data_IF_954540095058
#
_entry.id   IF_954540095058
#
_cell.length_a   1.000
_cell.length_b   1.000
_cell.length_c   1.000
_cell.angle_alpha   90.00
_cell.angle_beta   90.00
_cell.angle_gamma   90.00
#
_symmetry.space_group_name_H-M   'P 1'
#
loop_
_entity.id
_entity.type
_entity.pdbx_description
1 polymer ?
#
# COMPACT_ATOMS: atom_id res chain seq x y z
N UNK A 1 49.44 4.87 -20.22
CA UNK A 1 48.91 5.19 -18.48
C UNK A 1 47.34 6.16 -18.12
N UNK A 2 46.80 6.79 -19.31
CA UNK A 2 45.77 7.25 -18.86
C UNK A 2 44.77 6.56 -19.21
N UNK A 3 44.67 5.47 -19.97
CA UNK A 3 43.52 4.56 -20.25
C UNK A 3 42.86 3.95 -19.05
N UNK A 4 43.52 2.79 -18.08
CA UNK A 4 43.23 3.17 -16.77
C UNK A 4 42.45 3.84 -15.68
N UNK A 5 42.86 5.29 -15.37
CA UNK A 5 42.25 5.99 -14.83
C UNK A 5 41.02 6.50 -15.07
N UNK A 6 40.56 6.68 -16.91
CA UNK A 6 39.30 6.99 -16.85
C UNK A 6 38.33 5.85 -16.66
N UNK A 7 38.37 5.01 -16.66
CA UNK A 7 37.89 3.50 -16.62
C UNK A 7 37.27 3.04 -15.28
N UNK A 8 38.40 3.73 -14.30
CA UNK A 8 38.13 3.44 -12.72
C UNK A 8 37.34 4.81 -12.67
N UNK A 9 37.04 5.56 -13.26
CA UNK A 9 36.60 7.12 -12.60
C UNK A 9 34.94 6.93 -13.19
N UNK A 10 34.65 5.74 -14.22
CA UNK A 10 33.22 5.33 -14.82
C UNK A 10 32.47 4.70 -13.76
N UNK A 11 33.72 3.20 -13.56
CA UNK A 11 32.91 3.12 -12.76
C UNK A 11 32.53 3.40 -10.95
N UNK A 12 33.39 4.07 -10.65
CA UNK A 12 33.09 4.78 -9.50
C UNK A 12 31.92 5.53 -9.38
N UNK A 13 31.70 6.57 -10.82
CA UNK A 13 30.48 7.19 -10.47
C UNK A 13 29.14 5.79 -11.23
N UNK A 14 29.52 5.29 -11.43
CA UNK A 14 28.35 4.26 -12.17
C UNK A 14 27.76 3.54 -10.74
N UNK A 15 28.56 3.16 -10.22
CA UNK A 15 28.42 2.57 -8.44
C UNK A 15 27.61 3.69 -7.79
N UNK A 16 28.40 4.67 -7.44
CA UNK A 16 27.74 5.81 -6.67
C UNK A 16 26.58 6.36 -7.29
N UNK A 17 25.86 6.39 -8.78
CA UNK A 17 24.24 7.01 -9.24
C UNK A 17 23.30 5.24 -8.71
N UNK A 18 24.11 4.32 -8.98
CA UNK A 18 23.28 3.32 -8.05
C UNK A 18 22.83 3.26 -7.04
N UNK A 19 23.68 3.75 -5.77
CA UNK A 19 23.46 3.66 -4.68
C UNK A 19 22.63 4.68 -4.24
N UNK A 20 22.59 6.05 -5.29
CA UNK A 20 21.83 7.10 -4.74
C UNK A 20 20.56 7.06 -5.26
N UNK A 21 19.77 5.82 -6.38
CA UNK A 21 18.77 5.81 -7.01
C UNK A 21 18.07 4.90 -6.00
N UNK A 22 18.92 4.08 -5.28
CA UNK A 22 18.81 2.85 -4.15
C UNK A 22 18.30 3.69 -2.93
N UNK A 23 18.90 4.45 -2.87
CA UNK A 23 18.22 5.18 -1.15
C UNK A 23 17.59 6.32 -1.71
N UNK A 24 17.12 6.73 -2.61
CA UNK A 24 15.89 7.77 -3.48
C UNK A 24 14.56 6.80 -3.12
N UNK A 25 14.55 5.93 -4.03
CA UNK A 25 13.74 4.76 -3.93
C UNK A 25 13.09 4.19 -3.13
N UNK A 26 14.02 4.18 -2.21
CA UNK A 26 14.15 3.12 -0.72
C UNK A 26 13.29 4.35 0.57
N UNK A 27 13.36 5.61 -0.26
CA UNK A 27 12.35 6.21 1.10
C UNK A 27 11.03 6.39 1.31
N UNK A 28 10.08 5.68 0.55
CA UNK A 28 8.89 5.15 0.50
C UNK A 28 7.87 3.89 0.74
N UNK A 29 8.72 2.54 1.00
CA UNK A 29 7.87 1.71 1.73
C UNK A 29 7.81 1.82 3.18
N UNK A 30 8.03 2.32 3.90
CA UNK A 30 6.65 2.44 4.71
C UNK A 30 5.25 2.54 3.96
N UNK A 31 4.40 1.89 3.97
CA UNK A 31 3.27 1.64 3.62
C UNK A 31 2.96 1.59 5.19
N UNK A 32 2.46 2.98 5.51
CA UNK A 32 1.74 2.91 6.39
C UNK A 32 0.76 1.98 6.39
N UNK A 33 0.16 1.15 7.64
CA UNK A 33 -0.74 0.34 7.29
C UNK A 33 -1.90 1.32 7.82
N UNK A 34 -2.46 1.97 7.05
CA UNK A 34 -4.11 2.30 6.68
C UNK A 34 -4.93 1.01 6.47
N UNK A 35 -5.85 0.71 6.61
CA UNK A 35 -6.61 0.03 5.93
C UNK A 35 -7.34 -0.06 4.59
N UNK A 36 -6.69 0.92 4.16
CA UNK A 36 -6.86 1.26 2.24
C UNK A 36 -7.21 -0.30 2.12
N UNK A 37 -6.38 -1.14 2.14
CA UNK A 37 -6.30 -2.47 1.64
C UNK A 37 -7.52 -3.49 2.07
N UNK A 38 -7.70 -2.81 3.55
CA UNK A 38 -9.02 -3.94 3.64
C UNK A 38 -10.31 -3.00 3.62
N UNK A 39 -10.72 -1.60 3.35
CA UNK A 39 -11.34 -0.91 2.39
C UNK A 39 -12.35 -1.07 1.08
N UNK A 40 -10.86 -1.37 0.38
CA UNK A 40 -10.65 -1.38 -0.81
C UNK A 40 -11.49 -2.51 -0.80
N UNK A 41 -11.34 -3.54 -0.63
CA UNK A 41 -11.79 -4.90 -0.03
C UNK A 41 -13.27 -5.09 0.18
N UNK A 42 -13.75 -4.50 1.39
CA UNK A 42 -14.94 -4.05 2.05
C UNK A 42 -15.84 -3.44 1.01
N UNK A 43 -15.02 -2.73 0.37
CA UNK A 43 -15.79 -2.11 -0.90
C UNK A 43 -16.42 -2.70 -1.49
N UNK A 44 -15.62 -3.23 -2.56
CA UNK A 44 -15.32 -4.10 -3.88
C UNK A 44 -16.38 -5.41 -3.70
N UNK A 45 -16.46 -5.73 -2.48
CA UNK A 45 -17.05 -6.96 -1.80
C UNK A 45 -18.54 -6.78 -1.13
N UNK A 46 -18.36 -6.03 -0.44
CA UNK A 46 -19.21 -5.64 0.68
C UNK A 46 -20.65 -4.15 0.17
N UNK A 47 -20.08 -3.60 -0.76
CA UNK A 47 -20.81 -1.90 -1.19
C UNK A 47 -22.51 -1.96 -1.19
N UNK A 48 -23.61 -3.37 -1.79
CA UNK A 48 -24.50 -3.55 -1.52
C UNK A 48 -24.93 -3.43 -0.25
N UNK A 49 -24.44 -4.04 0.71
CA UNK A 49 -24.41 -4.26 1.98
C UNK A 49 -24.19 -3.13 2.87
N UNK A 50 -23.22 -2.32 2.63
CA UNK A 50 -22.71 -1.05 3.60
C UNK A 50 -23.23 -0.15 3.59
N UNK A 51 -24.20 0.16 2.46
CA UNK A 51 -25.04 1.50 1.97
C UNK A 51 -25.94 1.69 2.93
N UNK A 52 -25.60 2.60 4.36
CA UNK A 52 -26.75 3.02 5.24
C UNK A 52 -28.12 3.45 4.29
N UNK A 53 -27.94 3.42 2.89
CA UNK A 53 -29.80 3.89 2.27
C UNK A 53 -30.28 2.34 2.15
N UNK A 54 -31.40 1.99 2.30
CA UNK A 54 -31.73 0.97 1.59
C UNK A 54 -32.36 -0.31 2.19
N UNK A 55 -33.22 -1.15 1.72
CA UNK A 55 -32.98 -2.30 2.15
C UNK A 55 -32.17 -3.09 3.15
N UNK A 56 -32.06 -3.88 4.29
CA UNK A 56 -31.24 -4.60 4.57
C UNK A 56 -30.66 -5.69 3.95
N UNK A 57 -29.75 -5.66 2.76
CA UNK A 57 -29.48 -6.86 1.96
C UNK A 57 -27.97 -7.74 3.13
N UNK A 58 -28.51 -8.95 2.88
CA UNK A 58 -27.30 -9.70 3.63
C UNK A 58 -26.42 -10.13 3.03
N UNK A 59 -25.32 -9.90 3.61
CA UNK A 59 -23.85 -9.73 2.67
C UNK A 59 -23.73 -11.18 2.35
N UNK A 60 -23.01 -11.51 1.27
CA UNK A 60 -22.68 -12.47 0.58
C UNK A 60 -21.15 -12.97 1.50
N UNK A 61 -21.63 -14.38 1.46
CA UNK A 61 -20.32 -15.44 2.26
C UNK A 61 -18.90 -14.86 1.82
N UNK A 62 -18.58 -14.33 0.78
CA UNK A 62 -17.38 -13.60 0.14
C UNK A 62 -17.59 -12.51 1.42
N UNK A 63 -18.69 -11.79 1.00
CA UNK A 63 -18.11 -10.30 2.26
C UNK A 63 -17.77 -10.75 3.28
N UNK A 64 -18.69 -11.51 3.99
CA UNK A 64 -18.38 -12.21 5.49
C UNK A 64 -17.19 -12.43 5.48
N UNK A 65 -16.55 -13.44 4.69
CA UNK A 65 -15.14 -13.67 5.01
C UNK A 65 -14.08 -12.49 5.16
N UNK A 66 -14.59 -11.89 4.28
CA UNK A 66 -13.69 -10.32 4.12
C UNK A 66 -13.49 -9.52 5.15
N UNK A 67 -14.92 -9.04 5.91
CA UNK A 67 -15.15 -8.09 7.24
C UNK A 67 -14.61 -9.24 8.10
N UNK A 68 -14.64 -9.99 8.47
CA UNK A 68 -13.83 -11.14 9.47
C UNK A 68 -12.52 -11.11 9.07
N UNK A 69 -11.81 -11.03 8.41
CA UNK A 69 -10.49 -10.83 8.03
C UNK A 69 -9.60 -9.30 7.96
N UNK A 70 -10.44 -8.40 8.00
CA UNK A 70 -10.48 -6.83 8.16
C UNK A 70 -10.11 -6.30 9.49
N UNK A 71 -9.34 -5.55 9.92
CA UNK A 71 -9.15 -4.96 10.85
C UNK A 71 -10.14 -3.52 11.30
N UNK A 72 -11.01 -4.22 12.25
CA UNK A 72 -12.36 -3.25 12.53
C UNK A 72 -11.61 -2.44 13.17
N UNK A 73 -10.96 -1.91 14.28
CA UNK A 73 -10.58 -0.81 14.81
C UNK A 73 -9.83 0.31 13.89
N UNK A 74 -8.96 -0.44 13.08
CA UNK A 74 -8.40 0.28 11.87
C UNK A 74 -9.55 0.97 11.09
N UNK A 75 -10.26 0.53 10.31
CA UNK A 75 -11.61 0.98 9.88
C UNK A 75 -12.24 1.46 10.75
N UNK A 76 -12.56 1.81 11.39
CA UNK A 76 -13.69 2.26 12.49
C UNK A 76 -13.12 3.83 12.79
N UNK A 77 -11.50 3.95 13.09
CA UNK A 77 -10.71 5.23 12.73
C UNK A 77 -10.84 5.79 11.56
N UNK A 78 -10.96 5.17 10.76
CA UNK A 78 -11.17 5.86 9.67
C UNK A 78 -12.34 6.49 8.72
N UNK A 79 -13.92 5.85 9.27
CA UNK A 79 -15.26 5.87 9.18
C UNK A 79 -15.61 6.81 9.82
N UNK A 80 -15.15 6.67 11.12
CA UNK A 80 -15.87 8.18 11.96
C UNK A 80 -14.92 8.48 12.75
N UNK A 81 -14.83 9.76 11.92
CA UNK A 81 -13.80 11.12 12.36
C UNK A 81 -14.95 11.60 14.15
N UNK A 82 -13.75 11.36 14.85
CA UNK A 82 -14.25 11.85 16.48
C UNK A 82 -14.79 13.01 16.63
#
# INVERSE_FOLDING_TARGET
>A
MALGFTNVRVTVIMVLVMTFIFVIGSNNFIASSGCEDDISSLISQCTKSVLKVGKQIPPSSECCSVVKKTDVPCLCKSITPY
#
